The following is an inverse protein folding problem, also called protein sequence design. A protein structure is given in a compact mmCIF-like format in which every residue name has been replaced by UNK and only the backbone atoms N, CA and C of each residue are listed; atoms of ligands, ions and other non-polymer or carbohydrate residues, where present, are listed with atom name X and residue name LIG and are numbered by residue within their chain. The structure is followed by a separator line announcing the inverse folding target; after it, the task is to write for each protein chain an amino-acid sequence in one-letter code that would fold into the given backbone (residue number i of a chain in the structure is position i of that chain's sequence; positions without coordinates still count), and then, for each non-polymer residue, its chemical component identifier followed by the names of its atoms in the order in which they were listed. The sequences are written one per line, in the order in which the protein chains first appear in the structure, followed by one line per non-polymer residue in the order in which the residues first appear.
data_IF_407622621092
#
_entry.id   IF_407622621092
#
_cell.length_a   1.000
_cell.length_b   1.000
_cell.length_c   1.000
_cell.angle_alpha   90.00
_cell.angle_beta   90.00
_cell.angle_gamma   90.00
#
_symmetry.space_group_name_H-M   'P 1'
#
loop_
_entity.id
_entity.type
_entity.pdbx_description
1 polymer ?
#
# COMPACT_ATOMS: atom_id res chain seq x y z
N UNK A 1 37.63 -71.66 4.99
CA UNK A 1 38.22 -71.69 3.60
C UNK A 1 39.24 -70.76 4.29
N UNK A 2 40.55 -71.47 4.96
CA UNK A 2 41.79 -70.67 5.22
C UNK A 2 42.80 -70.09 4.00
N UNK A 3 42.18 -68.59 3.55
CA UNK A 3 42.81 -68.07 2.36
C UNK A 3 44.42 -67.36 3.35
N UNK A 4 45.24 -68.07 2.04
CA UNK A 4 47.07 -68.21 2.81
C UNK A 4 47.37 -67.62 1.08
N UNK A 5 47.55 -66.51 1.08
CA UNK A 5 48.59 -66.05 0.35
C UNK A 5 48.75 -64.61 0.40
N UNK A 6 49.62 -63.71 0.77
CA UNK A 6 49.92 -62.30 0.93
C UNK A 6 49.63 -61.64 -0.12
N UNK A 7 48.87 -61.94 -1.41
CA UNK A 7 48.18 -61.37 -2.59
C UNK A 7 46.47 -61.24 -2.07
N UNK A 8 46.13 -62.62 -0.97
CA UNK A 8 44.61 -62.28 -0.84
C UNK A 8 44.60 -61.43 0.23
N UNK A 9 45.20 -60.86 1.19
CA UNK A 9 45.44 -60.12 2.21
C UNK A 9 45.42 -58.76 1.31
N UNK A 10 45.84 -58.15 0.19
CA UNK A 10 46.00 -57.22 -0.31
C UNK A 10 44.53 -56.57 -0.78
N UNK A 11 44.20 -58.00 -2.10
CA UNK A 11 42.63 -57.67 -2.33
C UNK A 11 41.75 -57.80 -1.27
N UNK A 12 41.76 -58.36 -0.38
CA UNK A 12 40.99 -58.48 0.92
C UNK A 12 40.96 -57.01 1.40
N UNK A 13 42.27 -56.31 1.78
CA UNK A 13 42.37 -54.86 2.16
C UNK A 13 42.05 -53.90 0.95
N UNK A 14 42.23 -53.99 -0.34
CA UNK A 14 41.74 -53.15 -1.09
C UNK A 14 39.82 -52.94 -1.80
N UNK A 15 40.10 -54.36 -1.20
CA UNK A 15 38.38 -54.30 -1.77
C UNK A 15 37.03 -53.98 -0.62
N UNK A 16 37.96 -53.52 0.77
CA UNK A 16 37.12 -53.08 2.07
C UNK A 16 37.63 -51.57 1.64
N UNK A 17 38.81 -51.41 1.32
CA UNK A 17 38.64 -50.01 0.95
C UNK A 17 37.71 -49.54 0.03
N UNK A 18 37.75 -50.23 -1.20
CA UNK A 18 36.79 -49.47 -2.10
C UNK A 18 35.18 -49.44 -1.80
N UNK A 19 35.44 -50.97 -0.85
CA UNK A 19 33.57 -50.83 -0.44
C UNK A 19 33.60 -49.58 0.83
N UNK A 20 34.49 -49.02 1.79
CA UNK A 20 33.92 -47.90 2.39
C UNK A 20 33.82 -46.60 1.74
N UNK A 21 35.09 -46.47 0.74
CA UNK A 21 34.93 -45.28 0.04
C UNK A 21 33.52 -45.13 -0.61
N UNK A 22 33.07 -46.39 -1.13
CA UNK A 22 31.70 -46.25 -1.51
C UNK A 22 30.24 -45.92 -0.59
N UNK A 23 30.56 -46.44 0.55
CA UNK A 23 30.06 -46.11 1.64
C UNK A 23 29.68 -44.85 2.09
N UNK A 24 30.94 -44.21 2.19
CA UNK A 24 31.30 -42.85 2.38
C UNK A 24 30.64 -42.24 1.15
N UNK A 25 30.71 -42.66 0.12
CA UNK A 25 30.06 -41.15 -1.22
C UNK A 25 28.63 -41.60 -0.90
N UNK A 26 28.25 -42.70 -1.10
CA UNK A 26 26.78 -43.19 -0.58
C UNK A 26 26.20 -42.29 0.75
N UNK A 27 26.55 -42.04 1.86
CA UNK A 27 26.58 -41.31 2.74
C UNK A 27 26.46 -39.88 2.53
N UNK A 28 27.58 -39.95 1.87
CA UNK A 28 27.37 -37.82 1.57
C UNK A 28 26.57 -37.62 0.56
N UNK A 29 26.43 -38.71 -0.88
CA UNK A 29 25.35 -38.45 -1.69
C UNK A 29 23.37 -38.65 -1.18
N UNK A 30 23.84 -38.87 -0.23
CA UNK A 30 22.32 -39.31 0.34
C UNK A 30 22.11 -37.94 1.59
N UNK A 31 23.55 -37.22 2.27
CA UNK A 31 23.11 -36.67 2.88
C UNK A 31 22.89 -34.94 1.81
N UNK A 32 23.54 -34.71 0.62
CA UNK A 32 23.33 -33.94 -0.51
C UNK A 32 21.90 -33.49 -0.85
N UNK A 33 21.07 -35.81 -1.18
CA UNK A 33 20.21 -35.59 -1.61
C UNK A 33 18.92 -35.38 -0.44
N UNK A 34 19.15 -35.41 0.96
CA UNK A 34 18.59 -34.35 2.00
C UNK A 34 18.56 -33.08 2.37
N UNK A 35 19.73 -32.43 1.92
CA UNK A 35 19.72 -31.28 1.91
C UNK A 35 19.62 -30.03 0.87
N UNK A 36 19.55 -30.67 -0.40
CA UNK A 36 19.27 -29.81 -1.83
C UNK A 36 18.45 -30.33 -2.46
N UNK A 37 17.98 -31.25 -2.48
CA UNK A 37 16.96 -32.51 -3.30
C UNK A 37 15.78 -32.31 -2.81
N UNK A 38 16.12 -31.79 -1.79
CA UNK A 38 14.65 -31.67 -0.64
C UNK A 38 13.03 -31.27 -1.24
N UNK A 39 12.18 -31.51 -0.91
CA UNK A 39 11.06 -30.68 -1.15
C UNK A 39 10.79 -28.75 -1.16
N UNK A 40 11.40 -29.11 0.27
CA UNK A 40 12.01 -27.78 1.21
C UNK A 40 12.90 -26.73 0.14
N UNK A 41 13.67 -27.45 -0.38
CA UNK A 41 14.13 -26.92 -1.80
C UNK A 41 14.08 -25.69 -2.73
N UNK A 42 12.83 -26.83 -3.14
CA UNK A 42 12.06 -25.59 -4.33
C UNK A 42 11.09 -24.82 -3.53
N UNK A 43 10.35 -24.68 -2.60
CA UNK A 43 10.29 -23.67 -1.88
C UNK A 43 11.33 -22.49 -1.75
N UNK A 44 12.21 -22.70 -1.24
CA UNK A 44 13.22 -21.82 -0.97
C UNK A 44 13.74 -21.08 -2.04
N UNK A 45 13.49 -21.93 -3.61
CA UNK A 45 14.35 -21.37 -4.31
C UNK A 45 12.92 -19.85 -4.98
N UNK A 46 11.74 -20.71 -5.00
CA UNK A 46 10.70 -19.83 -4.85
C UNK A 46 10.41 -18.77 -4.48
N UNK A 47 10.36 -18.00 -3.14
CA UNK A 47 11.33 -17.47 -2.14
C UNK A 47 11.80 -16.23 -3.14
N UNK A 48 13.24 -17.30 -3.22
CA UNK A 48 14.37 -16.37 -4.02
C UNK A 48 14.32 -15.57 -4.96
N UNK A 49 13.38 -16.19 -5.75
CA UNK A 49 13.18 -15.91 -7.67
C UNK A 49 11.88 -14.85 -6.94
N UNK A 50 10.86 -14.69 -6.01
CA UNK A 50 10.38 -13.36 -5.36
C UNK A 50 11.17 -12.32 -5.24
N UNK A 51 11.83 -12.70 -4.15
CA UNK A 51 13.00 -11.59 -3.43
C UNK A 51 13.77 -11.00 -4.46
N UNK A 52 13.91 -11.84 -5.75
CA UNK A 52 14.41 -11.02 -6.93
C UNK A 52 14.13 -10.01 -7.82
N UNK A 53 12.30 -10.58 -7.61
CA UNK A 53 11.42 -9.73 -8.95
C UNK A 53 11.39 -10.65 -10.19
N UNK A 54 11.89 -11.64 -10.06
CA UNK A 54 12.08 -12.72 -11.21
C UNK A 54 10.41 -13.58 -10.99
N UNK A 55 9.88 -12.55 -11.60
CA UNK A 55 8.05 -13.61 -11.63
C UNK A 55 8.34 -14.53 -12.41
N UNK A 56 8.76 -14.88 -13.94
CA UNK A 56 9.07 -15.86 -14.79
C UNK A 56 9.47 -17.08 -13.88
N UNK A 57 10.40 -16.62 -13.35
CA UNK A 57 10.94 -18.18 -12.34
C UNK A 57 10.49 -18.25 -11.50
N UNK A 58 9.72 -17.67 -10.73
CA UNK A 58 8.79 -17.74 -9.75
C UNK A 58 7.34 -18.87 -9.90
N UNK A 59 6.99 -18.45 -11.15
CA UNK A 59 5.80 -18.59 -11.72
C UNK A 59 6.27 -20.24 -12.32
N UNK A 60 7.02 -20.74 -12.67
CA UNK A 60 7.48 -21.92 -13.64
C UNK A 60 7.73 -22.76 -12.02
N UNK A 61 8.35 -22.26 -10.49
CA UNK A 61 8.67 -23.55 -10.12
C UNK A 61 7.76 -23.40 -9.25
N UNK A 62 6.65 -22.58 -9.38
CA UNK A 62 5.07 -23.01 -8.64
C UNK A 62 4.44 -23.73 -9.69
N UNK A 63 4.34 -23.67 -11.04
CA UNK A 63 3.65 -24.51 -11.84
C UNK A 63 2.30 -23.94 -12.19
N UNK A 64 1.95 -22.45 -11.63
CA UNK A 64 0.28 -22.19 -11.35
C UNK A 64 0.19 -21.62 -13.13
N UNK A 65 -1.17 -21.75 -13.10
CA UNK A 65 -1.61 -20.95 -14.39
C UNK A 65 -1.99 -19.72 -14.07
N UNK A 66 -1.76 -18.60 -15.15
CA UNK A 66 -1.94 -17.08 -14.68
C UNK A 66 -3.72 -16.90 -14.95
N UNK A 67 -5.09 -16.46 -13.73
CA UNK A 67 -5.78 -16.68 -14.62
C UNK A 67 -6.22 -15.44 -15.37
N UNK A 68 -7.65 -14.97 -15.69
CA UNK A 68 -8.13 -13.96 -16.78
C UNK A 68 -8.08 -13.04 -15.74
N UNK A 69 -6.87 -12.01 -16.01
CA UNK A 69 -6.69 -10.98 -14.86
C UNK A 69 -5.60 -10.30 -15.27
N UNK A 70 -5.27 -8.96 -14.53
CA UNK A 70 -4.15 -8.22 -14.72
C UNK A 70 -2.56 -9.01 -14.55
N UNK A 71 -1.53 -8.72 -15.52
CA UNK A 71 -0.74 -9.72 -14.73
C UNK A 71 0.59 -8.57 -14.45
N UNK A 72 0.22 -7.16 -14.35
CA UNK A 72 1.23 -6.12 -13.97
C UNK A 72 2.01 -6.80 -12.42
N UNK A 73 0.93 -7.06 -11.19
CA UNK A 73 1.98 -7.62 -10.45
C UNK A 73 2.59 -8.85 -10.40
N UNK A 74 3.21 -9.69 -11.37
CA UNK A 74 3.77 -10.82 -11.98
C UNK A 74 5.09 -10.74 -12.19
N UNK A 75 5.75 -8.93 -12.13
CA UNK A 75 7.15 -9.41 -12.22
C UNK A 75 8.35 -7.65 -11.45
N UNK A 76 9.50 -7.80 -11.61
CA UNK A 76 10.23 -6.95 -11.13
C UNK A 76 9.80 -6.26 -9.77
N UNK A 77 9.73 -5.18 -9.40
CA UNK A 77 9.71 -4.60 -8.53
C UNK A 77 8.44 -4.95 -7.59
N UNK A 78 6.99 -4.91 -8.37
CA UNK A 78 5.52 -5.24 -8.05
C UNK A 78 5.54 -6.89 -7.17
N UNK A 79 6.32 -7.80 -7.71
CA UNK A 79 6.60 -8.89 -6.81
C UNK A 79 7.50 -8.72 -5.50
N UNK A 80 8.96 -8.11 -5.86
CA UNK A 80 9.72 -8.26 -4.59
C UNK A 80 8.98 -7.65 -3.72
N UNK A 81 8.36 -6.19 -3.67
CA UNK A 81 7.94 -5.53 -2.38
C UNK A 81 6.77 -6.31 -1.93
N UNK A 82 5.65 -7.16 -2.90
CA UNK A 82 4.97 -8.39 -1.99
C UNK A 82 5.58 -9.02 -0.86
N UNK A 83 6.82 -9.27 -0.68
CA UNK A 83 7.14 -9.83 0.32
C UNK A 83 8.34 -8.66 1.22
N UNK A 84 8.12 -7.19 0.54
CA UNK A 84 9.38 -6.11 1.65
C UNK A 84 8.59 -6.25 3.05
N UNK A 85 7.90 -6.45 3.62
CA UNK A 85 7.47 -6.92 4.99
C UNK A 85 7.49 -8.06 5.38
N UNK A 86 7.43 -9.19 4.52
CA UNK A 86 7.76 -10.52 4.79
C UNK A 86 9.09 -10.69 6.15
N UNK A 87 9.26 -11.25 6.78
CA UNK A 87 10.16 -11.64 8.07
C UNK A 87 10.23 -12.55 8.69
N UNK A 88 11.00 -13.46 9.24
CA UNK A 88 11.36 -14.79 9.95
C UNK A 88 11.25 -15.57 8.87
N UNK A 89 11.10 -15.74 7.70
CA UNK A 89 11.30 -17.11 7.03
C UNK A 89 11.73 -18.32 7.21
N UNK A 90 11.08 -19.15 7.66
CA UNK A 90 11.45 -20.69 8.09
C UNK A 90 10.58 -21.76 7.85
N UNK A 91 11.17 -22.63 7.41
CA UNK A 91 10.83 -24.06 6.88
C UNK A 91 10.33 -24.33 8.23
N UNK A 92 9.19 -24.45 8.91
CA UNK A 92 7.99 -25.33 10.48
C UNK A 92 8.74 -26.48 10.15
N UNK A 93 7.57 -27.38 8.88
CA UNK A 93 7.91 -29.26 9.34
C UNK A 93 7.88 -29.17 7.31
N UNK A 94 8.82 -30.59 7.21
CA UNK A 94 8.63 -31.02 5.98
C UNK A 94 8.37 -32.33 5.73
N UNK A 95 7.18 -32.65 5.46
CA UNK A 95 5.90 -34.49 5.94
C UNK A 95 6.09 -34.86 4.02
N UNK A 96 6.81 -35.86 3.93
CA UNK A 96 7.08 -36.62 2.25
C UNK A 96 6.25 -38.28 2.76
N UNK A 97 5.28 -38.10 2.00
CA UNK A 97 4.41 -39.53 1.91
C UNK A 97 4.31 -40.08 0.59
N UNK A 98 5.01 -41.09 0.25
CA UNK A 98 5.18 -41.63 -1.07
C UNK A 98 6.09 -40.72 -1.92
N UNK A 99 6.02 -39.82 -3.06
CA UNK A 99 5.51 -39.39 -4.35
C UNK A 99 4.91 -38.15 -4.15
N UNK A 100 4.39 -37.38 -2.46
CA UNK A 100 3.66 -36.34 -1.94
C UNK A 100 4.36 -36.10 -1.04
N UNK A 101 4.79 -34.80 -0.96
CA UNK A 101 5.34 -34.13 0.05
C UNK A 101 4.38 -32.82 0.64
N UNK A 102 4.24 -32.09 2.00
CA UNK A 102 4.03 -31.47 2.44
C UNK A 102 4.93 -30.43 2.98
N UNK A 103 5.23 -29.22 2.52
CA UNK A 103 6.31 -27.98 2.77
C UNK A 103 5.90 -27.01 3.41
N UNK A 104 5.25 -26.90 5.03
CA UNK A 104 4.89 -25.42 5.70
C UNK A 104 5.83 -24.67 5.92
N UNK A 105 5.97 -23.43 5.57
CA UNK A 105 6.40 -22.65 5.80
C UNK A 105 6.14 -21.45 7.06
N UNK A 106 6.63 -20.96 8.02
CA UNK A 106 6.41 -20.03 9.19
C UNK A 106 7.09 -18.45 8.45
N UNK A 107 5.99 -17.48 8.86
CA UNK A 107 6.95 -16.10 8.50
C UNK A 107 6.42 -14.80 9.47
N UNK A 108 6.35 -13.98 9.37
CA UNK A 108 5.32 -12.99 9.81
C UNK A 108 5.37 -11.97 8.80
N UNK A 109 4.55 -11.98 8.60
CA UNK A 109 3.70 -10.84 7.56
C UNK A 109 3.52 -9.72 7.82
N UNK A 110 3.30 -8.31 7.69
CA UNK A 110 3.07 -7.05 8.83
C UNK A 110 3.62 -7.51 10.08
N UNK A 111 2.17 -7.67 10.79
CA UNK A 111 2.71 -7.53 12.35
C UNK A 111 1.92 -9.58 12.41
N UNK A 112 1.59 -9.95 11.62
CA UNK A 112 0.68 -11.05 11.95
C UNK A 112 1.55 -12.37 11.58
N UNK A 113 1.50 -13.15 12.52
CA UNK A 113 2.36 -14.39 12.04
C UNK A 113 1.59 -15.17 11.25
N UNK A 114 1.94 -16.14 10.15
CA UNK A 114 1.24 -16.89 9.29
C UNK A 114 2.12 -18.24 9.04
N UNK A 115 1.17 -18.68 8.19
CA UNK A 115 1.69 -20.37 8.16
C UNK A 115 1.39 -20.68 6.45
N UNK A 116 2.40 -20.68 5.28
CA UNK A 116 1.89 -21.46 4.14
C UNK A 116 2.15 -22.93 3.86
N UNK A 117 0.89 -23.92 3.67
CA UNK A 117 1.60 -24.86 3.18
C UNK A 117 1.58 -24.85 2.01
N UNK A 118 2.73 -25.67 1.05
CA UNK A 118 3.31 -26.06 0.15
C UNK A 118 2.81 -27.50 -0.36
N UNK A 119 1.72 -27.98 -1.19
CA UNK A 119 1.69 -29.36 -1.57
C UNK A 119 3.33 -29.28 -1.87
N UNK A 120 3.59 -30.93 -2.50
CA UNK A 120 4.61 -30.73 -3.98
C UNK A 120 5.04 -32.83 -4.31
N UNK A 121 4.41 -32.83 -5.45
CA UNK A 121 4.66 -34.12 -6.25
C UNK A 121 6.29 -34.12 -6.43
N UNK A 122 6.12 -35.52 -6.51
CA UNK A 122 7.37 -36.12 -7.01
C UNK A 122 7.39 -36.06 -8.56
N UNK A 123 8.20 -35.99 -9.20
CA UNK A 123 7.94 -35.61 -10.94
C UNK A 123 9.23 -36.98 -11.87
N UNK A 124 10.08 -37.30 -10.96
CA UNK A 124 11.13 -38.17 -11.02
C UNK A 124 12.91 -38.26 -9.99
N UNK A 125 13.79 -38.41 -10.97
CA UNK A 125 14.83 -38.61 -10.05
C UNK A 125 15.78 -38.05 -11.06
N UNK A 126 17.14 -37.22 -10.56
CA UNK A 126 18.76 -37.17 -11.23
C UNK A 126 18.90 -37.93 -10.98
N UNK A 127 19.78 -39.31 -11.94
CA UNK A 127 20.67 -39.95 -11.62
C UNK A 127 20.09 -40.99 -11.21
N UNK A 128 18.90 -41.55 -10.80
CA UNK A 128 18.02 -42.32 -9.96
C UNK A 128 18.49 -42.03 -8.53
N UNK A 129 18.87 -41.29 -8.15
CA UNK A 129 18.91 -41.18 -6.42
C UNK A 129 18.51 -39.88 -6.09
N UNK A 130 18.57 -38.36 -6.92
CA UNK A 130 18.15 -37.16 -6.35
C UNK A 130 16.36 -36.73 -7.07
N UNK A 131 15.68 -37.12 -5.91
CA UNK A 131 14.11 -36.91 -6.32
C UNK A 131 13.79 -35.43 -6.90
N UNK A 132 13.14 -34.97 -7.70
CA UNK A 132 12.97 -33.94 -8.22
C UNK A 132 11.03 -34.21 -7.79
N UNK A 133 10.86 -32.47 -7.51
CA UNK A 133 9.75 -32.27 -6.76
C UNK A 133 9.37 -30.68 -7.49
N UNK A 134 7.88 -31.05 -7.40
CA UNK A 134 7.00 -30.05 -8.08
C UNK A 134 6.30 -29.65 -7.42
N UNK A 135 5.90 -28.17 -7.21
CA UNK A 135 4.66 -27.49 -6.38
C UNK A 135 3.21 -27.68 -7.02
N UNK A 136 2.77 -28.33 -6.28
CA UNK A 136 1.03 -28.35 -6.87
C UNK A 136 0.75 -27.36 -6.67
N UNK A 137 0.28 -26.26 -7.92
CA UNK A 137 -0.52 -25.15 -7.93
C UNK A 137 -1.16 -25.28 -8.89
N UNK A 138 -2.40 -25.01 -9.19
CA UNK A 138 -3.58 -24.90 -10.23
C UNK A 138 -3.12 -23.42 -11.01
N UNK A 139 -3.59 -22.72 -10.15
CA UNK A 139 -4.13 -20.69 -10.78
C UNK A 139 -3.43 -19.97 -10.19
N UNK A 140 -2.96 -18.84 -9.77
CA UNK A 140 -2.41 -17.33 -8.98
C UNK A 140 -3.98 -17.14 -8.13
N UNK A 141 -3.62 -16.83 -7.20
CA UNK A 141 -4.79 -15.93 -6.79
C UNK A 141 -4.37 -14.77 -7.07
N UNK A 142 -6.01 -13.61 -7.10
CA UNK A 142 -6.34 -12.29 -7.42
C UNK A 142 -6.72 -11.64 -6.21
N UNK A 143 -5.54 -10.36 -6.14
CA UNK A 143 -6.39 -9.03 -5.86
C UNK A 143 -7.20 -8.28 -6.24
N UNK A 144 -8.86 -8.45 -5.42
CA UNK A 144 -9.46 -7.19 -6.63
C UNK A 144 -9.27 -5.69 -6.26
N UNK A 145 -9.11 -4.29 -7.05
CA UNK A 145 -8.88 -3.47 -6.80
C UNK A 145 -10.44 -2.97 -7.34
N UNK A 146 -11.05 -1.82 -6.57
CA UNK A 146 -11.89 -1.12 -6.97
C UNK A 146 -11.66 0.42 -6.29
N UNK A 147 -12.09 1.30 -7.82
CA UNK A 147 -12.76 2.75 -7.02
C UNK A 147 -13.25 3.36 -7.97
N UNK A 148 -14.16 4.33 -7.13
CA UNK A 148 -15.60 4.72 -7.58
C UNK A 148 -15.76 5.99 -8.79
N UNK A 149 -14.34 6.21 -8.62
CA UNK A 149 -14.23 7.18 -9.41
C UNK A 149 -12.95 7.86 -10.20
N UNK A 150 -12.07 7.43 -10.17
CA UNK A 150 -10.77 7.04 -10.92
C UNK A 150 -10.59 5.60 -11.76
N UNK A 151 -9.44 5.35 -13.08
CA UNK A 151 -8.96 4.80 -13.66
C UNK A 151 -7.95 4.39 -13.35
N UNK A 152 -7.30 4.84 -11.89
CA UNK A 152 -5.73 4.16 -11.92
C UNK A 152 -5.82 4.32 -10.32
N UNK A 153 -4.70 3.26 -10.06
CA UNK A 153 -4.46 3.12 -8.90
C UNK A 153 -2.59 2.83 -8.62
N UNK A 154 -2.37 3.00 -7.46
CA UNK A 154 -0.50 2.44 -7.49
C UNK A 154 -0.80 1.35 -6.19
N UNK A 155 -0.73 0.27 -6.63
CA UNK A 155 -0.81 -1.09 -6.18
C UNK A 155 0.92 -1.53 -5.86
N UNK A 156 1.25 -1.75 -4.95
CA UNK A 156 2.65 -1.59 -3.88
C UNK A 156 3.79 -1.14 -4.84
N UNK A 157 3.70 0.23 -5.33
CA UNK A 157 4.50 1.27 -5.80
C UNK A 157 4.40 1.43 -7.18
N UNK A 158 3.72 0.07 -7.88
CA UNK A 158 2.91 0.08 -9.24
C UNK A 158 2.24 0.92 -9.91
N UNK A 159 2.23 1.72 -10.75
CA UNK A 159 0.98 2.18 -11.17
C UNK A 159 0.31 1.48 -12.42
N UNK A 160 -1.01 1.13 -11.76
CA UNK A 160 -1.88 0.27 -12.44
C UNK A 160 -3.03 1.08 -13.11
N UNK A 161 -3.47 0.94 -13.77
CA UNK A 161 -4.96 0.98 -14.47
C UNK A 161 -6.13 0.10 -13.99
N UNK A 162 -7.14 0.61 -13.45
CA UNK A 162 -8.51 0.51 -13.24
C UNK A 162 -9.66 0.56 -13.57
N UNK A 163 -9.38 0.00 -14.64
CA UNK A 163 -10.55 0.19 -15.84
C UNK A 163 -12.09 0.26 -15.18
N UNK A 164 -12.78 1.06 -15.95
CA UNK A 164 -14.07 1.27 -15.24
C UNK A 164 -14.46 1.10 -13.09
N UNK A 165 -13.09 1.40 -12.93
CA UNK A 165 -13.57 1.52 -11.34
C UNK A 165 -12.88 -0.03 -10.98
N UNK A 166 -12.95 -1.06 -11.42
CA UNK A 166 -13.09 -2.36 -10.82
C UNK A 166 -11.42 -3.26 -11.75
N UNK A 167 -10.97 -3.97 -10.84
CA UNK A 167 -9.78 -4.88 -11.90
C UNK A 167 -9.43 -5.94 -10.86
N UNK A 168 -8.72 -7.08 -11.28
CA UNK A 168 -8.46 -8.35 -10.88
C UNK A 168 -6.87 -7.88 -11.05
N UNK A 169 -6.45 -8.26 -10.02
CA UNK A 169 -4.94 -8.58 -10.67
C UNK A 169 -4.00 -9.92 -10.25
N UNK A 170 -3.57 -10.44 -10.93
CA UNK A 170 -2.94 -11.85 -10.54
C UNK A 170 -2.04 -11.43 -9.46
N UNK A 171 -1.70 -12.42 -8.49
CA UNK A 171 -0.23 -12.45 -7.48
C UNK A 171 0.02 -13.56 -7.11
N UNK A 172 1.30 -13.41 -6.80
CA UNK A 172 2.17 -14.77 -6.09
C UNK A 172 1.81 -15.09 -4.96
N UNK A 173 1.79 -15.81 -4.27
CA UNK A 173 1.68 -16.40 -2.18
C UNK A 173 3.14 -16.81 -1.73
N UNK A 174 2.96 -16.83 -0.97
CA UNK A 174 2.51 -15.44 0.36
C UNK A 174 3.19 -13.83 -0.06
N UNK A 175 1.65 -13.00 0.29
CA UNK A 175 2.41 -11.57 -0.70
C UNK A 175 1.51 -10.69 0.36
N UNK A 176 1.84 -9.42 0.24
CA UNK A 176 1.61 -8.38 1.09
C UNK A 176 0.66 -6.94 -0.07
N UNK A 177 -0.25 -6.96 -0.02
CA UNK A 177 -0.58 -5.83 -1.25
C UNK A 177 -1.35 -4.90 -0.89
N UNK A 178 -0.76 -3.17 -1.13
CA UNK A 178 -0.93 -1.80 -0.15
C UNK A 178 -1.81 -1.63 -1.76
N UNK A 179 -2.92 -0.97 -1.26
CA UNK A 179 -3.05 -0.13 -2.64
C UNK A 179 -3.36 1.79 -1.97
N UNK A 180 -2.75 2.68 -3.09
CA UNK A 180 -3.45 3.95 -2.31
C UNK A 180 -3.64 4.73 -3.85
N UNK A 181 -3.76 5.69 -3.70
CA UNK A 181 -3.81 6.58 -4.96
C UNK A 181 -3.96 8.67 -4.50
N UNK A 182 -2.57 8.90 -5.25
CA UNK A 182 -1.87 10.38 -5.28
C UNK A 182 -2.46 11.52 -6.10
N UNK A 183 -2.80 12.60 -6.27
CA UNK A 183 -2.65 13.42 -7.62
C UNK A 183 -2.94 15.00 -6.38
N UNK A 184 -2.33 15.90 -7.54
CA UNK A 184 -2.48 17.56 -7.04
C UNK A 184 -4.20 17.35 -6.17
N UNK A 185 -5.54 16.60 -6.56
CA UNK A 185 -6.71 17.08 -5.87
C UNK A 185 -6.97 15.81 -4.99
N UNK A 186 -6.84 14.41 -5.32
CA UNK A 186 -7.35 13.69 -4.65
C UNK A 186 -5.90 12.77 -3.89
N UNK A 187 -6.37 12.37 -2.95
CA UNK A 187 -5.42 11.01 -2.40
C UNK A 187 -5.98 9.80 -1.94
N UNK A 188 -6.13 8.91 -1.46
CA UNK A 188 -6.55 8.17 -0.80
C UNK A 188 -6.16 7.39 0.67
N UNK A 189 -6.55 6.74 1.58
CA UNK A 189 -5.91 5.75 2.73
C UNK A 189 -5.38 4.73 2.00
N UNK A 190 -4.13 4.29 2.53
CA UNK A 190 -3.52 2.86 1.96
C UNK A 190 -4.33 1.89 2.52
N UNK A 191 -4.57 1.03 1.62
CA UNK A 191 -5.35 -0.28 2.23
C UNK A 191 -4.87 -1.55 1.43
N UNK A 192 -4.20 -2.23 3.04
CA UNK A 192 -3.52 -3.21 2.73
C UNK A 192 -4.19 -4.85 2.95
N UNK A 193 -4.22 -5.65 1.93
CA UNK A 193 -4.26 -7.08 2.21
C UNK A 193 -3.36 -8.28 2.07
N UNK A 194 -3.52 -9.53 2.81
CA UNK A 194 -2.37 -9.98 2.95
C UNK A 194 -2.84 -11.44 1.85
N UNK A 195 -2.34 -11.69 1.01
CA UNK A 195 -2.23 -13.07 0.45
C UNK A 195 -1.85 -14.40 0.46
N UNK A 196 -2.33 -15.58 1.41
CA UNK A 196 -1.45 -16.22 2.47
C UNK A 196 -1.08 -17.68 1.41
N UNK A 197 -2.50 -18.13 0.56
CA UNK A 197 -2.37 -19.26 -0.09
C UNK A 197 -3.06 -18.91 -1.52
N UNK A 198 -3.18 -20.51 -2.11
CA UNK A 198 -3.85 -20.08 -3.34
C UNK A 198 -5.04 -19.68 -3.45
N UNK A 199 -5.73 -20.31 -2.75
CA UNK A 199 -7.19 -20.50 -2.06
C UNK A 199 -7.69 -19.07 -1.50
N UNK A 200 -6.85 -18.27 -0.87
CA UNK A 200 -7.39 -16.84 -0.23
C UNK A 200 -8.17 -16.13 -0.72
N UNK A 201 -9.31 -16.17 -0.50
CA UNK A 201 -10.55 -15.40 -0.87
C UNK A 201 -9.72 -13.65 -1.43
N UNK A 202 -10.08 -12.67 -2.55
CA UNK A 202 -9.93 -11.90 -3.10
C UNK A 202 -10.85 -11.06 -1.72
N UNK A 203 -9.66 -10.33 -0.88
CA UNK A 203 -9.89 -9.13 -0.55
C UNK A 203 -10.59 -8.09 -1.12
N UNK A 204 -11.43 -7.23 -1.20
CA UNK A 204 -11.73 -6.04 -1.73
C UNK A 204 -10.54 -4.86 -1.34
N UNK A 205 -9.76 -4.43 -2.41
CA UNK A 205 -8.90 -2.96 -1.96
C UNK A 205 -9.45 -1.92 -2.77
N UNK A 206 -10.52 -1.10 -1.87
CA UNK A 206 -11.01 -0.24 -2.15
C UNK A 206 -10.45 1.21 -1.90
N UNK A 207 -10.43 2.23 -3.42
CA UNK A 207 -9.80 3.27 -3.07
C UNK A 207 -10.82 4.73 -3.07
N UNK A 208 -10.76 4.73 -1.42
CA UNK A 208 -11.73 6.39 -1.53
C UNK A 208 -11.23 7.40 -1.54
N UNK A 209 -11.32 7.72 -2.36
CA UNK A 209 -10.38 9.21 -2.47
C UNK A 209 -11.27 10.20 -1.51
N UNK A 210 -9.93 11.45 -1.14
CA UNK A 210 -10.50 12.18 -0.29
C UNK A 210 -9.11 13.25 -0.57
N UNK A 211 -9.54 14.64 -0.42
CA UNK A 211 -9.08 15.91 -0.82
C UNK A 211 -7.00 15.62 -0.30
N UNK A 212 -6.44 15.92 -0.77
CA UNK A 212 -5.12 15.66 -1.03
C UNK A 212 -4.61 16.92 -0.42
N UNK A 213 -3.59 16.97 0.37
CA UNK A 213 -2.78 17.66 1.38
C UNK A 213 -2.94 18.84 0.52
N UNK A 214 -2.07 18.93 -1.05
CA UNK A 214 -2.02 20.00 -1.85
C UNK A 214 -3.36 20.72 -1.94
N UNK A 215 -4.39 20.36 -2.26
CA UNK A 215 -5.78 20.73 -2.49
C UNK A 215 -6.57 21.68 -1.26
N UNK A 216 -6.46 20.66 0.28
CA UNK A 216 -6.82 21.41 1.05
C UNK A 216 -6.01 22.88 1.68
N UNK A 217 -4.43 23.02 1.11
CA UNK A 217 -3.58 23.63 1.68
C UNK A 217 -4.07 25.55 0.49
N UNK A 218 -4.71 24.52 -0.72
CA UNK A 218 -4.84 25.66 -1.94
C UNK A 218 -5.96 26.52 -1.61
N UNK A 219 -7.22 25.34 -0.99
CA UNK A 219 -8.15 25.59 -0.20
C UNK A 219 -8.74 27.21 0.83
N UNK A 220 -7.36 26.79 1.95
CA UNK A 220 -7.14 27.50 2.83
C UNK A 220 -6.55 28.98 2.60
N UNK A 221 -5.46 28.72 1.48
CA UNK A 221 -4.77 30.26 0.61
C UNK A 221 -5.94 31.22 -0.10
N UNK A 222 -6.83 30.29 -0.83
CA UNK A 222 -7.76 31.04 -1.16
C UNK A 222 -8.71 31.73 -0.21
N UNK A 223 -9.39 31.21 0.52
CA UNK A 223 -10.16 31.55 1.90
C UNK A 223 -9.71 32.64 2.49
N UNK A 224 -8.23 32.13 2.78
CA UNK A 224 -7.56 33.82 3.75
C UNK A 224 -7.32 34.64 2.76
N UNK A 225 -7.08 34.65 1.59
CA UNK A 225 -6.63 36.02 0.17
C UNK A 225 -8.33 36.47 0.30
N UNK A 226 -9.35 35.77 0.30
CA UNK A 226 -10.72 36.34 -0.04
C UNK A 226 -11.02 37.71 1.32
N UNK A 227 -10.97 36.73 2.48
CA UNK A 227 -10.90 37.54 3.73
C UNK A 227 -9.42 38.64 3.69
N UNK A 228 -8.49 38.54 3.02
CA UNK A 228 -7.64 39.79 3.69
C UNK A 228 -7.89 41.05 2.85
N UNK A 229 -8.94 40.47 1.19
CA UNK A 229 -9.31 41.10 0.55
C UNK A 229 -10.51 42.08 1.27
N UNK A 230 -11.40 41.33 2.08
CA UNK A 230 -12.38 42.06 2.75
C UNK A 230 -11.73 43.02 3.51
N UNK A 231 -10.72 42.55 4.48
CA UNK A 231 -10.42 43.54 5.47
C UNK A 231 -9.65 44.52 4.84
N UNK A 232 -9.29 44.99 3.52
CA UNK A 232 -8.70 46.17 3.06
C UNK A 232 -10.07 47.15 2.64
N UNK A 233 -11.42 46.78 3.17
CA UNK A 233 -12.37 47.45 2.47
C UNK A 233 -12.38 48.99 4.07
N UNK A 234 -12.74 49.90 3.61
CA UNK A 234 -12.99 50.84 4.36
C UNK A 234 -14.58 51.27 4.43
N UNK A 235 -14.99 50.40 5.18
CA UNK A 235 -16.28 50.38 5.29
C UNK A 235 -16.73 49.53 6.38
N UNK A 236 -17.75 49.59 7.24
CA UNK A 236 -18.63 48.90 8.12
C UNK A 236 -19.26 47.69 7.24
N UNK A 237 -20.05 47.82 6.35
CA UNK A 237 -20.56 46.62 5.63
C UNK A 237 -19.38 46.57 4.09
N UNK A 238 -18.93 45.81 4.50
CA UNK A 238 -17.76 45.18 3.42
C UNK A 238 -18.75 44.39 2.28
N UNK A 239 -18.56 44.88 1.07
CA UNK A 239 -19.10 43.98 -0.08
C UNK A 239 -18.68 42.52 -0.10
N UNK A 240 -19.57 41.70 -0.47
CA UNK A 240 -18.92 40.12 -0.82
C UNK A 240 -18.25 39.51 0.70
N UNK A 241 -18.32 40.29 1.84
CA UNK A 241 -17.63 39.77 3.10
C UNK A 241 -18.64 38.91 4.06
N UNK A 242 -18.33 37.96 5.05
CA UNK A 242 -19.02 37.18 5.91
C UNK A 242 -19.14 38.31 6.95
N UNK A 243 -18.99 39.24 7.09
CA UNK A 243 -19.10 40.11 8.14
C UNK A 243 -19.15 41.39 8.09
N UNK A 244 -19.94 41.98 9.01
CA UNK A 244 -20.50 43.62 8.71
C UNK A 244 -20.32 43.96 10.58
N UNK A 245 -20.48 45.53 10.61
CA UNK A 245 -20.33 45.98 12.13
C UNK A 245 -21.71 47.02 12.16
N UNK A 246 -22.78 46.72 12.57
CA UNK A 246 -23.98 47.66 12.40
C UNK A 246 -23.77 48.66 13.53
N UNK A 247 -23.77 50.29 13.11
CA UNK A 247 -23.47 51.39 13.64
C UNK A 247 -24.38 52.68 13.07
N UNK A 248 -24.96 52.58 14.72
CA UNK A 248 -26.13 53.87 14.02
C UNK A 248 -25.73 55.68 15.07
N UNK A 249 -24.22 55.59 14.69
CA UNK A 249 -23.49 56.58 14.78
C UNK A 249 -22.56 57.17 13.88
N UNK A 250 -21.93 58.25 14.05
CA UNK A 250 -21.22 58.55 13.05
C UNK A 250 -19.61 57.93 13.12
N UNK A 251 -19.58 57.67 12.15
CA UNK A 251 -18.02 57.22 11.79
C UNK A 251 -17.38 58.33 11.29
N UNK A 252 -16.09 58.86 12.27
CA UNK A 252 -15.37 60.01 11.51
C UNK A 252 -13.78 59.50 11.02
N UNK A 253 -13.15 59.89 9.97
CA UNK A 253 -12.42 59.05 9.01
C UNK A 253 -12.58 57.42 8.84
N UNK A 254 -11.82 56.80 8.66
CA UNK A 254 -11.59 55.36 8.92
C UNK A 254 -11.76 54.32 9.12
N UNK A 255 -12.63 53.28 8.86
CA UNK A 255 -12.66 52.19 9.07
C UNK A 255 -11.64 51.10 9.12
N UNK A 256 -10.99 50.44 9.81
CA UNK A 256 -10.08 49.22 9.89
C UNK A 256 -10.80 48.01 9.94
N UNK A 257 -10.27 47.18 9.40
CA UNK A 257 -10.81 45.76 9.54
C UNK A 257 -9.12 45.02 9.97
N UNK A 258 -9.81 43.69 10.60
CA UNK A 258 -8.20 42.78 10.82
C UNK A 258 -8.91 41.61 10.98
N UNK A 259 -8.55 40.48 10.30
CA UNK A 259 -9.00 39.18 10.77
C UNK A 259 -7.87 38.86 11.70
N UNK A 260 -8.53 38.35 12.94
CA UNK A 260 -8.01 37.99 14.41
C UNK A 260 -7.70 36.50 14.05
N UNK A 261 -8.99 35.79 13.54
CA UNK A 261 -9.11 34.33 13.52
C UNK A 261 -9.70 33.83 12.33
N UNK A 262 -8.36 33.27 11.59
CA UNK A 262 -9.08 32.73 10.46
C UNK A 262 -9.92 31.57 9.95
N UNK A 263 -11.02 31.43 9.54
CA UNK A 263 -11.50 29.75 9.65
C UNK A 263 -10.31 28.44 8.95
N UNK A 264 -11.23 27.64 9.65
CA UNK A 264 -10.10 26.34 9.37
C UNK A 264 -11.19 25.67 7.98
N UNK A 265 -10.45 25.94 6.76
CA UNK A 265 -11.60 24.99 5.82
C UNK A 265 -11.65 23.46 5.77
N UNK A 266 -12.51 22.69 5.70
CA UNK A 266 -12.55 21.13 5.86
C UNK A 266 -13.22 20.57 4.67
N UNK A 267 -12.73 20.56 3.54
CA UNK A 267 -13.14 20.31 2.27
C UNK A 267 -13.27 18.32 2.39
N UNK A 268 -14.26 18.24 1.86
CA UNK A 268 -14.56 16.63 1.49
C UNK A 268 -14.96 16.16 0.39
N UNK A 269 -14.67 14.83 -0.31
CA UNK A 269 -15.38 14.49 -1.09
C UNK A 269 -16.30 13.39 -0.81
N UNK A 270 -17.66 13.42 -1.19
CA UNK A 270 -18.68 12.59 -0.92
C UNK A 270 -18.45 11.18 -2.02
N UNK A 271 -19.45 10.08 -1.92
CA UNK A 271 -19.52 9.29 -2.62
C UNK A 271 -19.70 8.93 -4.23
N UNK A 272 -20.32 10.46 -4.40
CA UNK A 272 -20.03 10.92 -5.83
C UNK A 272 -19.31 11.30 -6.54
N UNK A 273 -18.16 11.84 -5.51
CA UNK A 273 -17.15 12.25 -6.19
C UNK A 273 -17.34 14.60 -6.12
N UNK A 274 -18.05 14.22 -5.86
CA UNK A 274 -18.17 16.07 -5.42
C UNK A 274 -17.93 16.28 -3.90
N UNK A 275 -17.24 17.62 -4.03
CA UNK A 275 -16.45 18.66 -3.13
C UNK A 275 -17.08 18.97 -2.47
N UNK A 276 -17.24 19.22 -1.77
CA UNK A 276 -18.02 19.69 -0.52
C UNK A 276 -17.06 20.65 0.82
N UNK A 277 -17.40 21.42 0.85
CA UNK A 277 -16.88 22.79 1.79
C UNK A 277 -17.80 23.36 2.88
N UNK A 278 -17.46 22.59 3.55
CA UNK A 278 -18.36 22.86 5.58
C UNK A 278 -18.22 24.31 6.18
N UNK A 279 -19.45 25.11 6.26
CA UNK A 279 -19.24 26.28 6.88
C UNK A 279 -18.21 26.49 8.29
N UNK A 280 -17.09 27.44 8.42
CA UNK A 280 -16.27 27.26 8.89
C UNK A 280 -16.04 28.85 9.46
N UNK A 281 -16.05 28.59 10.93
CA UNK A 281 -15.78 29.73 11.59
C UNK A 281 -14.22 30.97 12.15
N UNK A 282 -14.89 32.25 11.52
CA UNK A 282 -13.89 33.01 12.04
C UNK A 282 -14.02 34.25 12.58
N UNK A 283 -13.09 34.73 13.02
CA UNK A 283 -13.65 36.23 13.80
C UNK A 283 -12.67 37.55 12.97
N UNK A 284 -12.76 38.71 12.75
CA UNK A 284 -12.52 39.82 12.20
C UNK A 284 -12.71 40.85 13.63
N UNK A 285 -11.64 41.80 12.98
CA UNK A 285 -11.65 42.78 14.33
C UNK A 285 -11.97 44.14 13.56
N UNK A 286 -13.43 45.01 13.88
CA UNK A 286 -13.27 46.02 13.79
C UNK A 286 -12.55 47.49 14.57
N UNK A 287 -12.10 48.36 13.78
CA UNK A 287 -11.66 49.48 14.33
C UNK A 287 -12.28 50.91 13.53
N UNK A 288 -12.71 51.43 14.43
CA UNK A 288 -12.81 53.28 14.07
C UNK A 288 -13.15 54.59 14.81
N UNK A 289 -13.43 55.42 14.57
CA UNK A 289 -13.53 56.70 15.68
C UNK A 289 -14.79 56.85 15.40
N UNK A 290 -15.59 57.10 16.31
CA UNK A 290 -16.87 57.69 16.31
C UNK A 290 -17.00 59.19 16.96
N UNK A 291 -17.55 59.67 16.15
CA UNK A 291 -17.89 61.07 16.87
C UNK A 291 -19.56 61.28 17.47
N UNK A 292 -19.41 61.70 18.47
CA UNK A 292 -20.94 62.20 19.26
C UNK A 292 -21.31 63.02 18.48
N UNK A 293 -22.76 63.19 18.24
CA UNK A 293 -23.13 63.95 17.28
C UNK A 293 -24.04 65.29 18.33
N UNK A 294 -24.24 64.86 19.68
CA UNK A 294 -24.52 65.94 20.25
C UNK A 294 -23.30 66.85 21.20
N UNK A 295 -22.37 66.12 21.79
CA UNK A 295 -20.94 66.50 22.16
C UNK A 295 -20.04 66.97 21.68
N UNK A 296 -19.59 66.74 20.41
CA UNK A 296 -18.74 66.67 19.17
C UNK A 296 -16.92 65.69 19.62
N UNK A 297 -17.92 65.33 20.86
CA UNK A 297 -16.49 64.36 20.71
C UNK A 297 -16.11 62.93 20.42
N UNK A 298 -15.20 62.74 20.21
CA UNK A 298 -14.53 61.55 19.54
C UNK A 298 -14.06 60.48 20.43
N UNK A 299 -14.38 58.87 20.27
CA UNK A 299 -13.86 57.69 21.12
C UNK A 299 -13.35 56.73 19.92
N UNK A 300 -12.72 55.92 20.27
CA UNK A 300 -12.32 54.56 19.80
C UNK A 300 -12.93 53.35 19.96
N UNK A 301 -13.13 52.71 18.91
CA UNK A 301 -13.98 51.89 18.38
C UNK A 301 -13.51 50.37 18.34
N UNK A 302 -13.86 49.68 18.57
CA UNK A 302 -12.79 48.52 18.94
C UNK A 302 -13.97 47.31 19.22
N UNK A 303 -13.95 45.99 18.52
CA UNK A 303 -15.14 45.18 18.14
C UNK A 303 -14.03 44.16 18.04
N UNK A 304 -14.52 42.59 18.45
CA UNK A 304 -14.71 41.60 17.74
C UNK A 304 -15.66 41.35 17.35
N UNK A 305 -16.17 40.51 16.22
CA UNK A 305 -17.00 40.50 15.07
C UNK A 305 -16.91 38.80 14.47
N UNK A 306 -17.78 37.76 15.21
CA UNK A 306 -17.45 36.32 14.70
C UNK A 306 -18.28 36.16 12.96
N UNK A 307 -17.68 35.31 12.91
CA UNK A 307 -18.85 35.63 11.17
C UNK A 307 -18.74 33.48 10.62
N UNK A 308 -19.57 33.07 10.18
CA UNK A 308 -19.80 32.27 9.37
C UNK A 308 -18.98 32.41 8.21
N UNK A 309 -18.34 31.56 7.78
CA UNK A 309 -17.75 31.37 6.05
C UNK A 309 -18.33 30.26 5.63
N UNK A 310 -19.11 30.71 4.18
CA UNK A 310 -19.65 30.04 3.85
C UNK A 310 -19.25 29.78 2.31
N UNK A 311 -18.92 28.84 1.01
CA UNK A 311 -18.16 28.94 -0.24
C UNK A 311 -18.89 27.23 -0.59
N UNK A 312 -18.73 27.66 -2.25
CA UNK A 312 -18.44 26.76 -2.63
C UNK A 312 -17.34 26.46 -3.31
N UNK A 313 -16.96 24.98 -3.93
CA UNK A 313 -15.92 24.78 -4.38
C UNK A 313 -16.33 24.26 -6.04
N UNK A 314 -15.71 24.85 -6.77
CA UNK A 314 -15.31 24.82 -8.04
C UNK A 314 -14.57 23.97 -8.35
N UNK A 315 -14.51 22.60 -8.72
CA UNK A 315 -13.01 21.58 -9.18
C UNK A 315 -13.44 21.26 -10.69
N UNK A 316 -11.85 21.47 -11.27
CA UNK A 316 -11.57 21.26 -12.83
C UNK A 316 -10.79 19.30 -12.35
N UNK A 317 -10.29 19.38 -13.51
CA UNK A 317 -8.92 18.50 -13.91
C UNK A 317 -7.41 18.36 -12.81
N UNK A 318 -7.90 19.94 -12.89
CA UNK A 318 -6.03 20.20 -12.05
C UNK A 318 -6.25 20.89 -10.82
N UNK A 319 -7.35 21.49 -10.81
CA UNK A 319 -7.41 22.78 -9.46
C UNK A 319 -8.77 22.64 -9.01
N UNK A 320 -8.76 23.07 -7.43
CA UNK A 320 -9.96 23.34 -6.90
C UNK A 320 -10.06 24.92 -6.38
N UNK A 321 -10.94 25.66 -7.16
CA UNK A 321 -11.25 26.92 -6.99
C UNK A 321 -12.66 27.21 -5.37
N UNK A 322 -12.30 28.42 -4.78
CA UNK A 322 -13.79 28.47 -4.03
C UNK A 322 -13.96 29.69 -4.01
N UNK A 323 -15.59 29.28 -4.18
CA UNK A 323 -16.78 30.58 -4.90
C UNK A 323 -17.57 31.34 -3.75
#
# INVERSE_FOLDING_TARGET
MRFSSGVDRVFVGWFVGVLTAVLVALGALALINRTVYEPSGQVRQYFQALRAGDGERALGILGAEVPDSNAAMLSGEAVSNSLKNLKNLTVKNTEIQGDHATVTVAYTLGETPQTTDFHLTKVGSHWGVFDQWHIDSTELPTVHVSSSSVDAATLNNEKVAVDNGNRNFAVFYPGEFTVAYESSLFSSQEQTVAVTSPTSTPEDLMVKLEPSESAINSVRYQVQSQLDKCATQNTLYPAGCPFEYPFDGRVQGDVSWKITDYPEPSPTVDQTGRWVLDDSRGTAEVSFTELDLYTGKTSQVKHEVPFTYSANLQVTDTEVTVE
#
